data_IF_707957204994
#
_entry.id   IF_707957204994
#
_cell.length_a   1.000
_cell.length_b   1.000
_cell.length_c   1.000
_cell.angle_alpha   90.00
_cell.angle_beta   90.00
_cell.angle_gamma   90.00
#
_symmetry.space_group_name_H-M   'P 1'
#
loop_
_entity.id
_entity.type
_entity.pdbx_description
1 polymer ?
#
# COMPACT_ATOMS: atom_id res chain seq x y z
N UNK A 1 -8.21 -3.32 7.04
CA UNK A 1 -9.48 -2.43 6.92
C UNK A 1 -10.67 -4.15 6.61
N UNK A 2 -10.52 -4.89 5.89
CA UNK A 2 -11.68 -5.89 5.53
C UNK A 2 -11.88 -6.21 6.71
N UNK A 3 -11.13 -6.95 8.11
CA UNK A 3 -12.29 -7.22 9.00
C UNK A 3 -12.46 -6.32 9.92
N UNK A 4 -12.30 -4.85 10.10
CA UNK A 4 -13.47 -4.29 10.87
C UNK A 4 -14.77 -3.99 9.91
N UNK A 5 -14.79 -3.66 9.39
CA UNK A 5 -15.85 -3.77 7.95
C UNK A 5 -17.39 -4.82 8.43
N UNK A 6 -16.15 -6.40 8.40
CA UNK A 6 -16.45 -7.34 8.63
C UNK A 6 -17.55 -7.71 10.12
N UNK A 7 -16.57 -7.28 11.38
CA UNK A 7 -16.95 -7.06 12.54
C UNK A 7 -18.08 -6.14 12.38
N UNK A 8 -18.35 -4.47 11.92
CA UNK A 8 -18.98 -3.85 12.06
C UNK A 8 -20.54 -4.40 11.33
N UNK A 9 -20.27 -5.03 10.48
CA UNK A 9 -21.80 -5.07 9.47
C UNK A 9 -22.31 -6.58 10.60
N UNK A 10 -21.69 -7.10 11.11
CA UNK A 10 -22.35 -8.59 11.99
C UNK A 10 -22.94 -7.96 13.34
N UNK A 11 -22.40 -6.62 13.52
CA UNK A 11 -22.65 -5.89 15.18
C UNK A 11 -23.71 -5.24 14.78
N UNK A 12 -24.24 -4.68 13.31
CA UNK A 12 -25.11 -3.73 12.98
C UNK A 12 -26.15 -4.21 12.54
N UNK A 13 -26.42 -5.28 12.23
CA UNK A 13 -27.56 -6.51 11.26
C UNK A 13 -27.75 -7.34 12.33
N UNK A 14 -29.29 -7.68 12.96
CA UNK A 14 -30.02 -8.87 13.47
C UNK A 14 -29.70 -9.58 12.09
N UNK A 15 -29.48 -9.68 11.29
CA UNK A 15 -29.48 -11.01 9.87
C UNK A 15 -28.59 -11.47 9.85
N UNK A 16 -28.41 -12.79 9.71
CA UNK A 16 -27.37 -13.61 9.47
C UNK A 16 -26.12 -13.24 8.02
N UNK A 17 -25.94 -12.31 8.22
CA UNK A 17 -24.85 -11.86 7.26
C UNK A 17 -23.60 -13.57 6.83
N UNK A 18 -23.49 -14.08 5.88
CA UNK A 18 -22.70 -14.81 5.14
C UNK A 18 -21.62 -13.89 4.71
N UNK A 19 -20.09 -14.57 4.81
CA UNK A 19 -19.12 -13.46 4.16
C UNK A 19 -18.83 -15.12 3.59
N UNK A 20 -17.98 -14.29 2.19
CA UNK A 20 -16.80 -15.21 1.46
C UNK A 20 -15.78 -14.19 1.06
N UNK A 21 -14.71 -14.80 1.54
CA UNK A 21 -13.40 -14.32 0.84
C UNK A 21 -13.10 -14.88 -0.18
N UNK A 22 -12.83 -14.10 -1.62
CA UNK A 22 -12.17 -15.27 -2.59
C UNK A 22 -11.06 -14.52 -3.10
N UNK A 23 -10.04 -15.45 -3.11
CA UNK A 23 -8.30 -15.06 -3.06
C UNK A 23 -7.45 -15.40 -3.96
N UNK A 24 -7.15 -14.89 -5.04
CA UNK A 24 -6.69 -15.27 -6.07
C UNK A 24 -5.57 -16.50 -6.11
N UNK A 25 -4.85 -16.18 -4.92
CA UNK A 25 -3.24 -16.63 -4.55
C UNK A 25 -4.05 -17.82 -3.58
N UNK A 26 -2.67 -19.27 -3.59
CA UNK A 26 -3.03 -20.29 -2.67
C UNK A 26 -3.47 -19.84 -1.00
N UNK A 27 -2.83 -18.69 -0.39
CA UNK A 27 -3.70 -18.40 0.43
C UNK A 27 -3.76 -16.39 0.62
N UNK A 28 -4.82 -16.13 1.79
CA UNK A 28 -5.14 -14.35 1.94
C UNK A 28 -3.56 -14.23 2.77
N UNK A 29 -3.26 -12.72 2.49
CA UNK A 29 -2.03 -12.25 3.11
C UNK A 29 -1.02 -12.06 2.98
N UNK A 30 -0.80 -12.84 1.80
CA UNK A 30 0.63 -13.22 1.26
C UNK A 30 1.17 -11.65 1.25
N UNK A 31 0.73 -10.80 0.37
CA UNK A 31 1.25 -9.34 0.31
C UNK A 31 1.59 -9.03 1.78
N UNK A 32 1.15 -8.89 2.96
CA UNK A 32 1.73 -8.59 4.24
C UNK A 32 2.62 -9.41 4.35
N UNK A 33 3.58 -10.15 4.27
CA UNK A 33 4.72 -10.64 4.60
C UNK A 33 6.03 -9.86 3.95
N UNK A 34 5.75 -9.14 2.52
CA UNK A 34 6.94 -8.74 2.53
C UNK A 34 6.90 -7.40 2.92
N UNK A 35 5.70 -6.54 3.86
CA UNK A 35 6.08 -4.99 3.71
C UNK A 35 6.98 -5.14 4.80
N UNK A 36 7.03 -3.68 5.28
CA UNK A 36 8.45 -3.84 6.26
C UNK A 36 9.57 -4.41 6.01
N UNK A 37 9.66 -4.59 5.33
CA UNK A 37 11.25 -5.50 4.94
C UNK A 37 10.64 -6.80 5.98
N UNK A 38 9.70 -7.43 5.78
CA UNK A 38 9.33 -8.50 6.41
C UNK A 38 8.49 -8.55 7.93
N UNK A 39 8.31 -7.23 8.48
CA UNK A 39 8.25 -6.90 9.67
C UNK A 39 7.06 -6.03 9.61
N UNK A 40 6.50 -5.91 8.39
CA UNK A 40 4.95 -5.09 9.01
C UNK A 40 4.93 -3.89 8.91
N UNK A 41 5.33 -2.63 8.85
CA UNK A 41 4.61 -1.53 9.28
C UNK A 41 3.79 -1.52 8.68
N UNK A 42 2.49 -1.55 9.94
CA UNK A 42 1.02 -1.51 9.35
C UNK A 42 0.39 -0.17 9.76
N UNK A 43 0.80 1.10 10.47
CA UNK A 43 0.40 2.17 10.80
C UNK A 43 1.57 3.26 10.85
N UNK A 44 0.80 4.32 11.10
CA UNK A 44 2.21 5.08 11.25
C UNK A 44 1.44 6.66 11.95
N UNK A 45 1.90 6.50 13.75
CA UNK A 45 1.05 7.63 14.58
C UNK A 45 1.16 9.13 13.81
N UNK A 46 2.10 9.38 13.49
CA UNK A 46 1.93 10.62 12.19
C UNK A 46 1.08 10.71 11.44
N UNK A 47 0.49 9.69 10.78
CA UNK A 47 -0.26 9.57 9.64
C UNK A 47 -1.37 10.76 9.95
N UNK A 48 -1.44 11.28 8.69
CA UNK A 48 -2.16 12.90 8.11
C UNK A 48 -2.41 13.35 6.74
N UNK A 49 -3.06 13.98 6.38
CA UNK A 49 -3.50 14.31 4.83
C UNK A 49 -2.55 14.66 4.65
N UNK A 50 -1.37 15.21 5.21
CA UNK A 50 0.15 15.90 4.72
C UNK A 50 0.81 14.86 4.27
N UNK A 51 0.72 13.10 4.37
CA UNK A 51 1.10 12.31 4.28
C UNK A 51 0.55 11.13 2.81
N UNK A 52 -0.42 11.83 2.60
CA UNK A 52 -0.84 11.27 1.14
C UNK A 52 -0.16 12.46 -0.03
N UNK A 53 0.05 11.68 -1.89
CA UNK A 53 0.34 12.55 -2.44
C UNK A 53 -0.51 12.11 -3.58
N UNK A 54 -0.74 12.81 -4.21
CA UNK A 54 -1.58 12.59 -5.80
C UNK A 54 -2.07 13.93 -6.02
N UNK A 55 -3.17 13.75 -6.95
CA UNK A 55 -4.13 15.27 -7.41
C UNK A 55 -4.63 15.59 -6.51
N UNK A 56 -5.55 14.87 -5.56
CA UNK A 56 -6.17 15.53 -4.83
C UNK A 56 -5.82 14.52 -3.54
N UNK A 57 -5.21 14.99 -2.79
CA UNK A 57 -5.44 14.12 -1.08
C UNK A 57 -5.90 14.58 -0.15
N UNK A 58 -7.07 15.30 -0.44
CA UNK A 58 -8.03 15.72 0.81
C UNK A 58 -9.02 14.55 0.83
N UNK A 59 -8.87 13.94 -0.33
CA UNK A 59 -10.32 12.52 -0.06
C UNK A 59 -9.76 11.37 1.12
N UNK A 60 -8.79 11.72 1.28
CA UNK A 60 -8.30 10.74 2.50
C UNK A 60 -8.51 11.49 3.83
N UNK A 61 -8.79 12.26 4.42
CA UNK A 61 -9.30 13.20 5.29
C UNK A 61 -10.29 12.54 5.89
N UNK A 62 -11.36 11.99 5.04
CA UNK A 62 -12.59 11.34 5.84
C UNK A 62 -12.48 10.12 6.51
N UNK A 63 -11.98 9.39 5.41
CA UNK A 63 -11.13 7.73 5.95
C UNK A 63 -10.47 7.77 7.38
N UNK A 64 -9.43 8.62 7.18
CA UNK A 64 -8.50 9.21 8.50
C UNK A 64 -9.21 9.40 9.72
N UNK A 65 -10.34 10.53 9.87
CA UNK A 65 -11.17 10.92 10.40
C UNK A 65 -12.25 9.63 11.04
N UNK A 66 -12.85 8.71 10.43
CA UNK A 66 -13.48 7.83 10.65
C UNK A 66 -12.78 6.34 11.12
N UNK A 67 -11.79 6.58 10.83
CA UNK A 67 -10.99 5.47 11.34
C UNK A 67 -9.72 5.85 11.40
N UNK A 68 -8.91 6.11 12.81
CA UNK A 68 -7.96 6.79 13.48
C UNK A 68 -6.68 5.77 13.16
N UNK A 69 -6.05 6.33 13.81
CA UNK A 69 -4.42 5.28 13.81
C UNK A 69 -4.72 4.59 15.20
N UNK A 70 -5.45 4.97 16.16
CA UNK A 70 -5.63 4.54 17.21
C UNK A 70 -6.59 3.60 17.39
N UNK A 71 -7.83 3.51 16.60
CA UNK A 71 -8.40 2.54 15.58
C UNK A 71 -8.04 1.66 14.99
N UNK A 72 -6.61 2.01 14.77
CA UNK A 72 -6.26 0.65 13.85
C UNK A 72 -5.35 0.12 15.23
N UNK A 73 -4.70 0.54 15.46
CA UNK A 73 -4.05 -0.26 17.20
C UNK A 73 -4.90 -0.84 17.68
N UNK A 74 -5.75 0.04 18.38
CA UNK A 74 -7.20 -0.81 18.58
C UNK A 74 -7.53 -2.33 18.38
N UNK A 75 -7.76 -1.78 17.05
CA UNK A 75 -8.21 -3.26 15.99
C UNK A 75 -7.16 -4.39 16.31
N UNK A 76 -5.95 -4.12 16.09
CA UNK A 76 -4.45 -5.29 16.27
C UNK A 76 -4.31 -5.54 17.20
N UNK A 77 -4.99 -4.89 18.43
CA UNK A 77 -4.51 -5.17 19.58
C UNK A 77 -5.13 -6.49 20.66
N UNK A 78 -6.22 -6.14 19.85
CA UNK A 78 -8.13 -7.42 20.42
C UNK A 78 -7.68 -8.44 19.38
N UNK A 79 -6.54 -8.49 18.56
CA UNK A 79 -6.22 -9.51 17.86
C UNK A 79 -5.30 -10.28 18.49
N UNK A 80 -4.10 -9.53 19.31
CA UNK A 80 -3.14 -10.08 20.31
C UNK A 80 -1.66 -9.41 19.45
N UNK A 81 -1.82 -8.76 18.67
CA UNK A 81 -0.67 -7.95 17.70
C UNK A 81 -0.52 -6.52 18.14
N UNK A 82 -0.08 -6.49 19.10
CA UNK A 82 0.64 -5.31 20.02
C UNK A 82 2.16 -4.44 19.00
N UNK A 83 1.49 -2.91 18.99
CA UNK A 83 2.61 -2.11 18.92
C UNK A 83 3.54 -1.97 19.35
N UNK A 84 4.89 -1.82 18.22
CA UNK A 84 6.50 -1.32 18.64
C UNK A 84 6.59 -0.11 17.95
N UNK A 85 6.94 1.22 18.59
CA UNK A 85 7.32 2.33 17.67
C UNK A 85 8.57 2.26 17.57
N UNK A 86 8.64 2.43 16.28
CA UNK A 86 10.28 3.04 16.28
C UNK A 86 10.63 4.24 15.62
N UNK A 87 11.10 5.11 14.99
CA UNK A 87 11.55 6.20 14.49
C UNK A 87 10.53 7.08 13.45
N UNK A 88 10.48 8.14 13.67
CA UNK A 88 9.04 9.01 12.90
C UNK A 88 7.57 8.39 13.00
N UNK A 89 7.42 7.95 13.84
CA UNK A 89 6.13 7.13 14.88
C UNK A 89 5.47 6.00 13.63
N UNK A 90 6.66 5.19 13.38
CA UNK A 90 6.50 4.56 12.83
C UNK A 90 5.97 3.08 13.55
N UNK A 91 4.41 2.14 13.39
CA UNK A 91 4.17 0.88 14.13
C UNK A 91 4.27 -0.28 12.90
N UNK A 92 5.51 -1.35 13.86
CA UNK A 92 5.37 -2.78 13.90
C UNK A 92 4.64 -3.56 14.70
N UNK A 93 4.23 -4.73 14.62
CA UNK A 93 4.03 -5.70 15.66
C UNK A 93 5.29 -5.61 16.69
N UNK A 94 4.74 -6.00 17.78
CA UNK A 94 6.17 -5.99 18.45
C UNK A 94 7.10 -7.50 18.91
N UNK A 95 6.49 -8.51 17.78
CA UNK A 95 7.06 -9.29 17.56
C UNK A 95 8.09 -9.34 16.28
N UNK A 96 8.28 -7.64 15.78
CA UNK A 96 8.82 -7.66 14.78
C UNK A 96 8.77 -8.53 13.20
N UNK A 97 7.78 -9.40 13.14
CA UNK A 97 7.41 -10.45 12.52
C UNK A 97 6.07 -10.54 11.72
N UNK A 98 5.96 -9.90 10.54
CA UNK A 98 4.74 -9.71 9.62
C UNK A 98 4.26 -11.14 9.17
N UNK A 99 4.66 -12.07 9.44
CA UNK A 99 3.85 -13.36 9.87
C UNK A 99 3.19 -13.22 11.41
N UNK A 100 3.21 -12.79 12.05
CA UNK A 100 2.12 -12.49 13.38
C UNK A 100 0.79 -11.67 12.56
N UNK A 101 0.95 -10.48 12.20
CA UNK A 101 -0.26 -9.79 11.74
C UNK A 101 -0.81 -10.64 10.69
N UNK A 102 -0.19 -11.06 9.52
CA UNK A 102 -0.94 -12.38 8.61
C UNK A 102 -1.81 -13.50 9.68
N UNK A 103 -1.20 -14.37 10.42
CA UNK A 103 -1.45 -15.47 11.15
C UNK A 103 -2.65 -14.40 12.27
N UNK A 104 -2.75 -13.63 12.88
CA UNK A 104 -3.50 -12.52 13.16
C UNK A 104 -4.77 -12.45 12.92
N UNK A 105 -5.22 -12.15 11.80
CA UNK A 105 -5.79 -12.25 10.48
C UNK A 105 -6.57 -13.03 10.42
N UNK A 106 -5.85 -14.57 10.15
CA UNK A 106 -6.26 -15.39 9.76
C UNK A 106 -6.98 -16.15 11.01
N UNK A 107 -6.62 -15.97 11.98
CA UNK A 107 -7.16 -16.47 13.24
C UNK A 107 -8.61 -15.86 13.26
N UNK A 108 -8.66 -14.81 13.05
CA UNK A 108 -9.74 -14.03 13.65
C UNK A 108 -11.27 -14.12 12.35
N UNK A 109 -10.53 -14.82 11.01
CA UNK A 109 -11.18 -14.57 9.70
C UNK A 109 -11.84 -16.68 10.73
N UNK A 110 -11.41 -17.42 10.91
CA UNK A 110 -11.30 -18.45 11.32
C UNK A 110 -12.66 -18.89 12.49
N UNK A 111 -11.97 -17.36 13.42
CA UNK A 111 -12.84 -17.42 14.71
C UNK A 111 -14.35 -17.11 14.27
N UNK A 112 -14.14 -16.19 13.42
CA UNK A 112 -15.61 -15.72 12.80
C UNK A 112 -16.37 -16.74 11.68
N UNK A 113 -16.19 -17.41 11.59
CA UNK A 113 -16.66 -18.70 11.03
C UNK A 113 -16.55 -18.05 9.05
N UNK A 114 -15.86 -17.22 8.91
CA UNK A 114 -16.02 -16.98 7.48
C UNK A 114 -15.07 -17.55 6.09
N UNK A 115 -15.70 -18.02 5.55
CA UNK A 115 -15.28 -19.07 4.45
C UNK A 115 -14.26 -17.94 3.57
N UNK A 116 -13.01 -18.82 3.31
CA UNK A 116 -12.23 -18.62 2.06
C UNK A 116 -12.22 -19.62 1.23
N UNK A 117 -12.22 -18.95 -0.33
CA UNK A 117 -11.80 -19.84 -1.22
C UNK A 117 -11.01 -18.74 -2.13
N UNK A 118 -9.50 -20.17 -1.95
CA UNK A 118 -8.13 -19.71 -2.27
C UNK A 118 -8.42 -20.01 -4.01
N UNK A 119 -6.99 -20.02 -4.70
CA UNK A 119 -7.07 -20.40 -6.08
C UNK A 119 -8.82 -19.36 -7.24
N UNK A 120 -9.20 -18.72 -6.79
CA UNK A 120 -9.90 -17.97 -7.05
C UNK A 120 -9.66 -16.77 -7.61
N UNK A 121 -9.21 -16.77 -8.86
CA UNK A 121 -8.91 -15.79 -9.96
C UNK A 121 -10.07 -14.64 -10.77
N UNK A 122 -10.75 -13.89 -9.69
CA UNK A 122 -11.82 -13.17 -10.73
C UNK A 122 -11.61 -12.88 -11.56
N UNK A 123 -12.24 -12.92 -12.80
CA UNK A 123 -12.83 -12.34 -14.42
C UNK A 123 -13.07 -11.67 -14.65
N UNK A 124 -14.62 -11.57 -13.62
CA UNK A 124 -15.78 -10.78 -14.02
C UNK A 124 -16.49 -10.48 -13.00
N UNK A 125 -16.98 -8.93 -12.42
CA UNK A 125 -18.30 -8.91 -11.73
C UNK A 125 -19.26 -7.91 -12.82
N UNK A 126 -20.26 -8.94 -12.54
CA UNK A 126 -21.48 -8.10 -13.14
C UNK A 126 -22.76 -8.54 -12.30
N UNK A 127 -23.57 -7.22 -12.47
CA UNK A 127 -24.76 -6.64 -11.70
C UNK A 127 -25.56 -7.24 -12.09
N UNK A 128 -26.69 -7.33 -11.30
CA UNK A 128 -28.12 -7.71 -11.47
C UNK A 128 -29.18 -7.19 -10.62
N UNK A 129 -30.13 -6.63 -11.09
CA UNK A 129 -31.04 -5.88 -10.02
C UNK A 129 -31.22 -5.83 -8.86
N UNK A 130 -30.72 -6.92 -8.39
CA UNK A 130 -30.23 -7.26 -6.79
C UNK A 130 -29.20 -7.91 -6.23
N UNK A 131 -28.40 -8.52 -7.13
CA UNK A 131 -27.30 -9.09 -6.79
C UNK A 131 -25.68 -9.22 -7.62
N UNK A 132 -25.44 -9.67 -7.11
CA UNK A 132 -23.74 -9.84 -7.64
C UNK A 132 -23.17 -11.14 -8.65
N UNK A 133 -22.87 -11.29 -9.64
CA UNK A 133 -22.11 -12.21 -10.51
C UNK A 133 -20.84 -12.45 -10.64
N UNK A 134 -20.24 -13.11 -9.88
CA UNK A 134 -18.37 -13.17 -9.76
C UNK A 134 -18.06 -14.43 -10.38
N UNK A 135 -17.76 -14.41 -11.34
CA UNK A 135 -17.12 -15.13 -12.46
C UNK A 135 -15.43 -14.96 -12.07
N UNK A 136 -14.81 -16.60 -12.38
CA UNK A 136 -13.86 -16.93 -12.15
C UNK A 136 -13.10 -17.25 -13.48
N UNK A 137 -11.99 -17.21 -13.75
CA UNK A 137 -10.99 -17.12 -15.05
C UNK A 137 -11.68 -19.00 -15.56
N UNK A 138 -11.95 -19.53 -14.58
CA UNK A 138 -11.87 -21.07 -14.72
C UNK A 138 -13.71 -21.36 -15.12
N UNK A 139 -14.32 -20.36 -15.10
CA UNK A 139 -16.06 -20.32 -15.56
C UNK A 139 -16.71 -20.66 -14.17
N UNK A 140 -15.98 -20.86 -13.09
CA UNK A 140 -16.93 -20.42 -11.37
C UNK A 140 -17.54 -19.54 -11.34
N UNK A 141 -18.74 -19.62 -10.46
CA UNK A 141 -19.93 -18.32 -10.47
C UNK A 141 -19.83 -18.64 -9.12
N UNK A 142 -19.67 -17.35 -8.18
CA UNK A 142 -20.65 -17.29 -6.93
C UNK A 142 -21.09 -16.06 -6.95
N UNK A 143 -22.09 -15.69 -6.07
CA UNK A 143 -23.49 -14.56 -5.93
C UNK A 143 -23.01 -14.35 -4.68
N UNK A 144 -23.45 -12.92 -4.58
CA UNK A 144 -23.70 -12.50 -3.33
C UNK A 144 -24.53 -11.14 -3.45
N UNK A 145 -25.14 -9.91 -2.24
CA UNK A 145 -25.88 -9.29 -2.44
C UNK A 145 -25.29 -7.72 -2.66
N UNK A 146 -23.67 -7.94 -1.94
CA UNK A 146 -23.22 -6.61 -1.72
C UNK A 146 -21.63 -7.40 -2.22
N UNK A 147 -20.56 -6.66 -2.77
CA UNK A 147 -19.10 -6.86 -2.79
C UNK A 147 -18.22 -6.08 -2.60
N UNK A 148 -17.52 -6.50 -1.94
CA UNK A 148 -16.29 -5.36 -1.51
C UNK A 148 -15.11 -5.99 -2.59
N UNK A 149 -14.71 -5.27 -3.40
CA UNK A 149 -13.11 -4.82 -3.66
C UNK A 149 -11.78 -4.45 -3.53
N UNK A 150 -11.44 -5.73 -3.02
CA UNK A 150 -9.86 -5.58 -2.48
C UNK A 150 -8.34 -6.04 -3.05
N UNK A 151 -8.79 -6.08 -4.23
CA UNK A 151 -7.94 -6.61 -4.96
C UNK A 151 -6.60 -5.60 -5.40
N UNK A 152 -6.43 -4.68 -4.29
CA UNK A 152 -5.54 -3.74 -3.99
C UNK A 152 -4.85 -3.05 -5.38
N UNK A 153 -3.44 -2.26 -5.94
CA UNK A 153 -3.72 -1.71 -7.23
C UNK A 153 -2.26 -2.30 -7.75
N UNK A 154 -1.39 -1.41 -8.38
CA UNK A 154 -0.08 -1.88 -8.75
C UNK A 154 1.29 -2.99 -8.02
N UNK A 155 1.01 -2.04 -7.03
CA UNK A 155 2.53 -1.87 -6.41
C UNK A 155 3.40 -3.50 -6.10
N UNK A 156 2.66 -4.69 -6.64
CA UNK A 156 3.09 -6.12 -6.06
C UNK A 156 2.15 -6.90 -7.25
N UNK A 157 2.89 -6.89 -8.36
CA UNK A 157 2.08 -7.89 -8.97
C UNK A 157 2.48 -9.56 -8.96
N UNK A 158 3.49 -9.87 -8.26
CA UNK A 158 3.52 -11.11 -8.04
C UNK A 158 2.97 -11.54 -6.64
N UNK A 159 2.36 -10.88 -6.39
CA UNK A 159 1.69 -10.85 -4.90
C UNK A 159 0.57 -10.37 -5.12
N UNK A 160 -0.27 -10.43 -6.17
CA UNK A 160 -1.65 -10.58 -6.60
C UNK A 160 -2.22 -9.10 -6.33
N UNK A 161 -1.50 -7.67 -6.51
CA UNK A 161 -1.62 -6.37 -6.81
C UNK A 161 -1.25 -5.98 -8.48
N UNK A 162 -1.50 -6.55 -9.22
CA UNK A 162 -1.16 -6.41 -10.71
C UNK A 162 -2.25 -5.47 -10.86
N UNK A 163 -3.00 -4.84 -10.90
CA UNK A 163 -4.08 -3.85 -11.14
C UNK A 163 -5.43 -4.41 -11.81
N UNK A 164 -5.38 -5.47 -11.77
CA UNK A 164 -6.58 -6.53 -12.30
C UNK A 164 -8.00 -6.09 -11.87
N UNK A 165 -7.92 -5.52 -10.51
CA UNK A 165 -9.25 -5.07 -9.52
C UNK A 165 -9.67 -3.91 -9.98
N UNK A 166 -8.81 -2.90 -11.00
CA UNK A 166 -9.11 -2.03 -12.23
C UNK A 166 -10.12 -1.78 -12.55
N UNK A 167 -9.93 -3.05 -13.87
CA UNK A 167 -10.61 -3.04 -14.83
C UNK A 167 -11.97 -3.70 -14.57
N UNK A 168 -12.32 -4.58 -13.37
CA UNK A 168 -13.20 -4.98 -12.53
C UNK A 168 -14.45 -4.19 -12.50
N UNK A 169 -13.95 -3.22 -11.76
CA UNK A 169 -14.18 -1.54 -11.30
C UNK A 169 -14.86 -0.59 -12.48
N UNK A 170 -13.73 -0.61 -13.55
CA UNK A 170 -14.19 -0.23 -14.24
C UNK A 170 -14.98 -0.62 -15.74
N UNK A 171 -15.60 -2.45 -15.83
CA UNK A 171 -16.44 -2.70 -16.05
C UNK A 171 -17.71 -2.66 -15.29
N UNK A 172 -17.72 -2.19 -14.14
CA UNK A 172 -18.96 -1.40 -13.32
C UNK A 172 -19.49 -0.15 -13.47
N UNK A 173 -18.76 0.34 -14.62
CA UNK A 173 -18.60 1.63 -14.65
C UNK A 173 -18.28 2.99 -13.87
N UNK A 174 -16.98 2.58 -12.75
CA UNK A 174 -16.17 3.51 -12.28
C UNK A 174 -15.23 4.06 -13.09
N UNK A 175 -14.70 5.61 -12.61
CA UNK A 175 -13.89 5.79 -13.20
C UNK A 175 -12.68 5.70 -12.55
N UNK A 176 -11.68 6.23 -13.24
CA UNK A 176 -9.86 5.68 -12.52
C UNK A 176 -9.23 7.14 -12.90
N UNK A 177 -8.47 7.51 -11.37
CA UNK A 177 -7.59 8.18 -12.10
C UNK A 177 -6.25 7.94 -12.41
N UNK A 178 -5.17 8.32 -12.70
CA UNK A 178 -3.96 7.91 -13.77
C UNK A 178 -3.03 7.40 -12.10
N UNK A 179 -2.76 6.38 -12.31
CA UNK A 179 -1.61 5.98 -11.32
C UNK A 179 -0.37 6.04 -11.41
N UNK A 180 0.61 6.66 -10.68
CA UNK A 180 2.35 6.29 -11.09
C UNK A 180 2.82 5.50 -9.63
N UNK A 181 4.22 5.13 -10.26
CA UNK A 181 4.93 4.49 -8.83
C UNK A 181 5.05 5.71 -8.16
N UNK A 182 5.50 4.82 -6.67
CA UNK A 182 6.13 5.92 -5.72
C UNK A 182 6.55 5.16 -4.41
N UNK A 183 7.66 5.62 -3.93
CA UNK A 183 8.38 5.33 -2.87
C UNK A 183 9.21 3.81 -3.75
N UNK A 184 9.71 4.58 -5.09
CA UNK A 184 10.60 3.42 -5.31
C UNK A 184 11.99 4.52 -5.90
N UNK A 185 12.86 3.19 -6.67
CA UNK A 185 13.95 4.25 -7.15
C UNK A 185 13.71 4.74 -8.08
N UNK A 186 14.63 6.01 -8.69
CA UNK A 186 14.29 6.88 -9.83
C UNK A 186 15.52 6.62 -10.32
N UNK A 187 14.83 6.53 -11.75
CA UNK A 187 15.72 6.32 -12.99
C UNK A 187 16.28 7.56 -13.62
N UNK A 188 17.66 7.59 -13.80
CA UNK A 188 18.12 8.81 -13.88
C UNK A 188 19.03 9.13 -15.76
N UNK A 189 19.92 9.55 -16.02
CA UNK A 189 20.64 9.80 -17.28
C UNK A 189 22.11 8.29 -16.55
N UNK A 190 21.76 7.03 -17.44
CA UNK A 190 23.23 6.05 -17.38
C UNK A 190 24.24 6.32 -16.90
N UNK A 191 24.71 7.16 -17.76
CA UNK A 191 25.77 8.17 -18.05
C UNK A 191 26.44 8.48 -16.87
N UNK A 192 25.38 9.16 -15.85
CA UNK A 192 25.70 10.38 -14.34
C UNK A 192 25.99 9.26 -13.53
N UNK A 193 25.75 7.99 -13.80
CA UNK A 193 25.46 6.96 -12.19
C UNK A 193 25.85 5.49 -12.81
N UNK A 194 26.32 5.26 -13.52
CA UNK A 194 27.20 3.29 -13.86
C UNK A 194 28.15 3.53 -13.67
N UNK A 195 28.72 4.10 -13.24
CA UNK A 195 29.87 3.95 -13.12
C UNK A 195 30.76 4.10 -11.57
N UNK A 196 29.23 4.61 -10.47
CA UNK A 196 28.89 4.49 -9.40
C UNK A 196 28.31 3.47 -8.46
N UNK A 197 27.95 2.49 -9.62
CA UNK A 197 27.08 1.62 -9.46
C UNK A 197 27.61 1.08 -7.95
N UNK A 198 26.93 0.96 -7.19
CA UNK A 198 27.16 -0.04 -6.05
C UNK A 198 27.93 0.96 -4.86
N UNK A 199 27.97 2.16 -4.83
CA UNK A 199 28.27 3.09 -4.18
C UNK A 199 27.71 3.83 -3.11
N UNK A 200 27.90 3.98 -1.60
CA UNK A 200 26.71 4.62 -1.08
C UNK A 200 27.34 5.88 -0.07
N UNK A 201 26.38 6.80 -0.07
CA UNK A 201 26.87 7.79 0.29
C UNK A 201 25.66 8.26 1.54
N UNK A 202 26.31 8.84 2.69
CA UNK A 202 24.65 9.60 3.30
C UNK A 202 25.11 11.41 3.11
N UNK A 203 24.05 11.52 2.94
CA UNK A 203 24.08 13.20 2.32
C UNK A 203 22.81 13.80 1.90
N UNK A 204 22.38 14.82 1.18
CA UNK A 204 21.35 16.02 0.95
C UNK A 204 20.49 15.19 -0.73
N UNK A 205 19.68 14.91 -0.62
CA UNK A 205 18.78 14.99 -2.25
C UNK A 205 17.91 15.81 -2.76
N UNK A 206 17.78 16.69 -3.19
CA UNK A 206 16.98 17.90 -3.57
C UNK A 206 16.64 17.58 -4.91
N UNK A 207 15.32 17.57 -5.12
CA UNK A 207 14.30 17.43 -6.27
C UNK A 207 13.90 18.72 -6.98
N UNK A 208 14.37 19.36 -7.90
CA UNK A 208 14.20 20.33 -8.98
C UNK A 208 13.28 20.35 -9.82
N UNK A 209 12.32 21.21 -9.98
CA UNK A 209 11.46 21.79 -11.18
C UNK A 209 11.77 22.60 -11.39
N UNK A 210 12.00 23.16 -12.93
CA UNK A 210 11.71 24.69 -13.54
C UNK A 210 13.19 25.41 -12.38
N UNK A 211 13.84 25.32 -11.90
CA UNK A 211 14.94 25.64 -11.12
C UNK A 211 14.67 26.06 -9.46
N UNK A 212 13.76 25.31 -9.64
CA UNK A 212 13.12 25.67 -8.24
C UNK A 212 13.09 24.10 -7.09
N UNK A 213 13.83 24.02 -5.90
CA UNK A 213 13.53 22.88 -5.00
C UNK A 213 12.35 22.38 -4.78
N UNK A 214 11.68 21.87 -4.88
CA UNK A 214 10.00 21.26 -4.98
C UNK A 214 9.92 20.10 -3.69
N UNK A 215 11.26 19.37 -3.38
CA UNK A 215 11.09 18.26 -2.46
C UNK A 215 12.78 18.12 -2.10
N UNK A 216 13.37 17.92 -0.66
CA UNK A 216 14.27 17.82 0.18
C UNK A 216 14.52 16.32 1.05
N UNK A 217 15.30 15.59 1.03
CA UNK A 217 15.68 14.51 1.92
C UNK A 217 16.65 14.17 2.51
N UNK A 218 17.10 14.07 3.34
CA UNK A 218 18.57 13.21 3.86
C UNK A 218 18.45 12.17 4.41
N UNK A 219 19.44 11.54 3.82
CA UNK A 219 19.94 10.15 4.41
C UNK A 219 20.66 9.32 3.47
N UNK A 220 21.07 7.56 3.45
CA UNK A 220 21.55 7.01 2.20
C UNK A 220 20.91 6.59 1.51
N UNK A 221 22.14 7.09 -0.14
CA UNK A 221 21.69 7.32 -1.45
C UNK A 221 22.68 5.65 -1.61
N UNK A 222 22.21 5.08 -2.84
CA UNK A 222 22.69 4.04 -3.30
C UNK A 222 22.29 4.31 -4.81
N UNK A 223 23.61 4.46 -5.43
CA UNK A 223 24.13 4.03 -6.70
C UNK A 223 23.55 2.76 -7.56
N UNK A 224 22.67 3.08 -8.18
CA UNK A 224 22.05 1.34 -9.43
C UNK A 224 23.37 2.03 -10.61
N UNK A 225 23.52 1.07 -11.96
CA UNK A 225 23.14 0.71 -13.20
C UNK A 225 22.52 1.95 -13.83
N UNK A 226 20.88 2.51 -13.08
CA UNK A 226 20.55 2.90 -14.07
C UNK A 226 19.96 4.44 -13.16
N UNK A 227 20.16 4.30 -12.23
CA UNK A 227 19.67 5.44 -11.24
C UNK A 227 20.06 5.51 -9.53
N UNK A 228 18.86 5.93 -8.94
CA UNK A 228 19.60 6.19 -7.58
C UNK A 228 18.41 5.75 -6.78
N UNK A 229 18.51 5.18 -5.58
CA UNK A 229 17.68 4.09 -4.58
C UNK A 229 18.11 4.79 -3.08
N UNK A 230 17.79 4.24 -2.17
CA UNK A 230 17.57 4.30 -0.62
C UNK A 230 16.12 5.32 0.13
N UNK A 231 16.49 5.13 0.94
CA UNK A 231 15.47 6.16 2.00
C UNK A 231 14.78 7.91 1.31
N UNK A 232 15.60 8.14 0.76
CA UNK A 232 15.42 9.65 0.41
C UNK A 232 14.70 9.93 -0.99
N UNK A 233 15.54 8.74 -1.64
CA UNK A 233 15.41 8.57 -2.92
C UNK A 233 13.70 8.10 -2.94
N UNK A 234 13.75 7.13 -2.37
CA UNK A 234 12.12 6.64 -2.18
C UNK A 234 11.10 7.76 -2.08
N UNK A 235 10.99 8.80 -0.82
CA UNK A 235 10.66 9.92 -0.08
C UNK A 235 10.34 11.11 -1.75
N UNK A 236 11.34 10.82 -1.99
CA UNK A 236 11.29 12.26 -3.02
C UNK A 236 10.57 11.88 -4.62
N UNK A 237 10.65 10.41 -4.86
CA UNK A 237 9.82 9.90 -6.07
C UNK A 237 8.40 9.81 -5.94
N UNK A 238 7.69 10.38 -4.73
CA UNK A 238 6.36 10.49 -4.39
C UNK A 238 6.63 11.76 -5.27
N UNK A 239 6.83 12.92 -5.27
CA UNK A 239 6.77 14.36 -5.81
C UNK A 239 7.33 13.98 -7.68
N UNK A 240 7.29 13.24 -7.92
CA UNK A 240 8.23 13.00 -9.65
C UNK A 240 6.80 12.38 -10.41
N UNK A 241 5.74 11.78 -10.04
CA UNK A 241 4.60 11.31 -10.77
C UNK A 241 4.42 12.57 -11.52
N UNK A 242 4.05 12.19 -13.11
CA UNK A 242 3.56 12.99 -13.79
C UNK A 242 4.13 14.72 -13.90
N UNK A 243 5.32 14.64 -13.32
CA UNK A 243 6.15 15.49 -14.17
C UNK A 243 7.31 15.59 -15.26
N UNK A 244 7.58 16.24 -15.74
CA UNK A 244 9.08 16.32 -16.74
C UNK A 244 9.98 17.32 -16.68
N UNK A 245 11.31 17.07 -16.98
CA UNK A 245 12.34 17.78 -16.45
C UNK A 245 12.60 18.01 -15.43
N UNK A 246 12.86 16.97 -14.28
CA UNK A 246 13.31 16.81 -13.45
C UNK A 246 14.98 16.87 -13.50
N UNK A 247 15.32 17.93 -12.25
CA UNK A 247 16.74 16.94 -11.81
C UNK A 247 16.86 17.27 -10.25
N UNK A 248 17.48 15.99 -9.94
CA UNK A 248 18.26 15.59 -8.74
C UNK A 248 19.21 16.29 -8.25
N UNK A 249 19.67 16.88 -7.40
CA UNK A 249 20.46 17.46 -7.26
C UNK A 249 21.34 16.43 -5.46
N UNK A 250 22.46 16.21 -5.54
CA UNK A 250 23.17 15.81 -4.27
C UNK A 250 23.66 16.37 -4.20
N UNK A 251 23.83 16.41 -2.43
CA UNK A 251 24.88 17.12 -1.66
C UNK A 251 25.47 16.04 -0.69
N UNK A 252 26.76 16.35 -0.73
CA UNK A 252 27.61 14.50 -0.34
C UNK A 252 28.27 15.61 1.09
N UNK A 253 27.78 16.93 1.37
CA UNK A 253 28.76 17.33 2.35
C UNK A 253 27.67 18.25 2.91
N UNK A 254 26.56 18.01 3.13
CA UNK A 254 25.17 18.97 4.13
C UNK A 254 26.22 19.83 4.95
N UNK A 255 27.12 19.16 5.86
CA UNK A 255 27.57 19.83 7.06
C UNK A 255 28.44 20.73 6.64
N UNK A 256 29.07 21.16 5.43
CA UNK A 256 30.08 21.75 5.13
C UNK A 256 28.89 22.88 4.21
N UNK A 257 27.90 22.84 3.72
CA UNK A 257 27.61 23.46 2.52
C UNK A 257 27.00 25.06 3.28
N UNK A 258 26.68 26.20 2.98
CA UNK A 258 26.55 27.10 3.20
C UNK A 258 25.12 27.57 3.42
N UNK A 259 24.87 27.80 4.80
CA UNK A 259 23.51 27.72 5.12
C UNK A 259 22.79 29.15 4.76
#
# INVERSE_FOLDING_TARGET
MLPEWLRLLRQHTDEKVEILILERLDRVGKKILATGNGRCNYSNLNASVKNYYGKDSSFTAYSLKEFTVNDTVNFFNQMGVFPKEENEGKLYPFSEQASAVSDALRNEIARLGIEIKTGFHVADISRNKKSFKITSKDGEVVRGDRVIVAGGGCAQPALGSDGSAFDLLKNLGHSMTNTAPALVQIKTEPKEVKSLQGIKFTGGVSLIHKDREIASEYGEVLFTDYGLSGPPIFQISTKVAFKKNLTIALDFMVEYSPK
#
